data_IF_966366227509
#
_entry.id   IF_966366227509
#
_cell.length_a   1.000
_cell.length_b   1.000
_cell.length_c   1.000
_cell.angle_alpha   90.00
_cell.angle_beta   90.00
_cell.angle_gamma   90.00
#
_symmetry.space_group_name_H-M   'P 1'
#
loop_
_entity.id
_entity.type
_entity.pdbx_description
1 polymer ?
#
# COMPACT_ATOMS: atom_id res chain seq x y z
N UNK A 1 -9.01 -22.54 -21.86
CA UNK A 1 -8.90 -22.58 -20.27
C UNK A 1 -8.12 -21.36 -19.71
N UNK A 2 -8.77 -20.74 -18.55
CA UNK A 2 -8.72 -19.20 -18.18
C UNK A 2 -7.84 -19.18 -17.23
N UNK A 3 -6.78 -18.60 -17.01
CA UNK A 3 -6.21 -18.30 -15.77
C UNK A 3 -6.42 -17.98 -14.68
N UNK A 4 -5.85 -19.11 -13.77
CA UNK A 4 -7.09 -19.06 -12.10
C UNK A 4 -6.62 -17.56 -11.72
N UNK A 5 -5.92 -16.67 -11.72
CA UNK A 5 -5.51 -15.45 -11.21
C UNK A 5 -7.23 -14.62 -11.77
N UNK A 6 -7.28 -15.11 -12.85
CA UNK A 6 -8.28 -14.12 -13.58
C UNK A 6 -9.49 -13.97 -13.32
N UNK A 7 -10.02 -15.15 -12.26
CA UNK A 7 -11.44 -16.09 -11.51
C UNK A 7 -11.07 -15.29 -10.00
N UNK A 8 -10.11 -14.78 -9.70
CA UNK A 8 -10.04 -14.45 -8.07
C UNK A 8 -9.27 -13.07 -7.90
N UNK A 9 -8.87 -12.09 -9.11
CA UNK A 9 -8.34 -10.63 -8.76
C UNK A 9 -9.79 -10.32 -8.57
N UNK A 10 -10.51 -9.82 -7.42
CA UNK A 10 -10.70 -8.74 -6.81
C UNK A 10 -10.11 -7.38 -6.84
N UNK A 11 -10.73 -6.62 -7.99
CA UNK A 11 -10.11 -5.71 -8.03
C UNK A 11 -9.78 -4.81 -6.72
N UNK A 12 -8.78 -3.68 -6.77
CA UNK A 12 -8.57 -3.15 -5.17
C UNK A 12 -9.24 -1.91 -5.29
N UNK A 13 -10.13 -1.77 -4.15
CA UNK A 13 -10.99 -0.66 -3.97
C UNK A 13 -9.98 0.62 -3.72
N UNK A 14 -10.78 1.35 -5.19
CA UNK A 14 -9.57 2.91 -5.42
C UNK A 14 -9.89 3.35 -3.68
N UNK A 15 -8.89 3.45 -2.51
CA UNK A 15 -8.99 4.05 -1.71
C UNK A 15 -8.77 5.55 -2.17
N UNK A 16 -10.30 6.07 -0.99
CA UNK A 16 -10.15 7.64 -1.40
C UNK A 16 -8.93 8.81 -0.12
N UNK A 17 -8.14 7.98 -0.29
CA UNK A 17 -7.37 8.50 0.93
C UNK A 17 -6.27 9.32 0.59
N UNK A 18 -6.37 10.62 0.32
CA UNK A 18 -5.37 11.61 -0.11
C UNK A 18 -4.28 11.41 0.45
N UNK A 19 -3.02 11.06 -0.40
CA UNK A 19 -2.04 10.64 0.05
C UNK A 19 -0.81 12.08 0.44
N UNK A 20 -0.70 12.13 1.28
CA UNK A 20 -0.13 14.03 1.91
C UNK A 20 1.32 13.82 1.83
N UNK A 21 1.68 13.05 0.51
CA UNK A 21 3.11 13.59 0.02
C UNK A 21 3.59 13.18 -1.44
N UNK A 22 4.42 13.90 -2.22
CA UNK A 22 4.95 13.72 -3.49
C UNK A 22 5.97 13.25 -3.39
N UNK A 23 6.43 12.28 -4.64
CA UNK A 23 7.35 11.99 -4.98
C UNK A 23 8.68 12.54 -5.48
N UNK A 24 9.55 12.61 -4.82
CA UNK A 24 10.73 13.96 -5.53
C UNK A 24 11.94 13.15 -6.39
N UNK A 25 11.78 13.35 -7.54
CA UNK A 25 12.66 12.46 -7.98
C UNK A 25 14.17 12.46 -8.31
N UNK A 26 14.69 14.15 -7.79
CA UNK A 26 16.02 14.95 -7.99
C UNK A 26 16.39 14.00 -6.11
N UNK A 27 15.76 13.06 -5.50
CA UNK A 27 15.88 13.18 -4.08
C UNK A 27 15.26 11.46 -4.25
N UNK A 28 15.15 10.88 -4.52
CA UNK A 28 14.89 9.44 -4.74
C UNK A 28 13.54 9.31 -3.40
N UNK A 29 13.25 10.16 -3.16
CA UNK A 29 12.20 10.16 -1.75
C UNK A 29 10.62 10.97 -1.96
N UNK A 30 10.26 10.05 -1.28
CA UNK A 30 8.27 10.57 -0.79
C UNK A 30 8.59 11.71 0.15
N UNK A 31 8.78 13.26 -0.35
CA UNK A 31 8.54 13.96 0.56
C UNK A 31 7.35 14.93 0.52
N UNK A 32 7.02 15.61 1.59
CA UNK A 32 5.99 16.07 2.38
C UNK A 32 5.85 17.75 1.56
N UNK A 33 5.08 18.25 1.88
CA UNK A 33 5.00 19.86 1.36
C UNK A 33 5.77 21.23 1.80
N UNK A 34 6.62 20.82 2.82
CA UNK A 34 7.44 21.41 3.19
C UNK A 34 8.92 20.56 3.14
N UNK A 35 9.09 19.52 2.12
CA UNK A 35 10.11 19.21 1.77
C UNK A 35 10.83 17.75 2.15
N UNK A 36 10.04 17.84 3.78
CA UNK A 36 10.70 16.66 4.83
C UNK A 36 10.76 15.47 4.16
N UNK A 37 11.13 14.67 4.18
CA UNK A 37 10.91 13.55 4.03
C UNK A 37 9.81 12.29 4.77
N UNK A 38 9.00 11.87 3.80
CA UNK A 38 8.08 11.64 4.70
C UNK A 38 7.54 10.91 5.89
N UNK A 39 8.88 9.91 5.82
CA UNK A 39 8.98 8.90 6.53
C UNK A 39 9.64 9.52 8.13
N UNK A 40 10.33 10.59 7.78
CA UNK A 40 10.37 10.94 9.60
C UNK A 40 9.07 11.75 9.82
N UNK A 41 7.40 11.64 9.45
CA UNK A 41 5.93 12.45 9.83
C UNK A 41 5.65 10.73 10.73
N UNK A 42 5.00 10.98 11.67
CA UNK A 42 4.25 9.81 12.59
C UNK A 42 3.00 9.93 12.45
N UNK A 43 2.56 10.81 12.24
CA UNK A 43 0.84 10.88 11.47
C UNK A 43 1.04 10.56 10.40
N UNK A 44 1.79 10.46 9.21
CA UNK A 44 1.80 9.62 7.77
C UNK A 44 1.79 8.27 7.60
N UNK A 45 2.96 8.07 8.59
CA UNK A 45 2.94 6.68 9.01
C UNK A 45 1.96 6.07 9.39
N UNK A 46 1.33 6.32 10.80
CA UNK A 46 0.28 6.03 11.10
C UNK A 46 -1.13 5.82 10.36
N UNK A 47 -1.09 6.85 9.21
CA UNK A 47 -2.37 6.80 8.59
C UNK A 47 -2.15 6.26 7.50
N UNK A 48 -1.14 5.95 6.98
CA UNK A 48 -0.44 5.00 5.39
C UNK A 48 0.15 3.84 5.96
N UNK A 49 0.48 3.75 7.24
CA UNK A 49 1.05 2.23 7.66
C UNK A 49 0.23 0.70 7.49
N UNK A 50 -0.48 1.03 7.05
CA UNK A 50 -2.27 -0.36 7.28
C UNK A 50 -1.35 -0.96 5.58
N UNK A 51 -0.52 -2.17 5.97
CA UNK A 51 -0.68 -3.26 4.72
C UNK A 51 -1.71 -3.85 5.13
N UNK A 52 -2.77 -3.74 5.17
CA UNK A 52 -3.99 -4.85 5.16
C UNK A 52 -3.23 -6.40 4.50
N UNK A 53 -2.25 -6.69 4.49
CA UNK A 53 -2.18 -8.68 4.04
C UNK A 53 -3.88 -9.25 3.98
N UNK A 54 -4.09 -8.91 3.07
CA UNK A 54 -5.30 -9.57 3.39
C UNK A 54 -5.25 -11.60 2.88
N UNK A 55 -4.04 -11.56 2.40
CA UNK A 55 -2.96 -12.85 2.10
C UNK A 55 -2.74 -13.57 3.37
N UNK A 56 -4.17 -13.68 4.13
CA UNK A 56 -4.13 -14.96 4.75
C UNK A 56 -3.58 -16.32 3.96
N UNK A 57 -2.25 -17.10 4.22
CA UNK A 57 -1.91 -17.62 3.61
C UNK A 57 -3.16 -19.17 4.38
N UNK A 58 -3.57 -19.45 3.26
CA UNK A 58 -4.26 -20.69 3.34
C UNK A 58 -3.83 -22.14 3.40
N UNK A 59 -3.39 -22.08 3.87
CA UNK A 59 -2.38 -23.55 4.01
C UNK A 59 -3.10 -24.26 4.77
N UNK A 60 -4.24 -24.68 4.40
CA UNK A 60 -5.02 -25.99 4.74
C UNK A 60 -4.91 -26.97 4.22
N UNK A 61 -4.25 -28.19 4.59
CA UNK A 61 -4.75 -29.25 4.51
C UNK A 61 -4.21 -30.01 5.74
N UNK A 62 -4.93 -30.14 7.58
CA UNK A 62 -5.04 -30.80 8.30
C UNK A 62 -5.49 -32.18 7.79
N UNK A 63 -4.74 -33.44 7.59
CA UNK A 63 -5.57 -34.93 7.55
C UNK A 63 -6.28 -35.41 6.53
#
# INVERSE_FOLDING_TARGET
>A
MQPFVLKHAIPAERSSVSVPYAYNAALQLNVLSDGRPAIADRAVLLATGTTTSTAGSKTHFDD
#
